data_IF_592241619879
#
_entry.id   IF_592241619879
#
_cell.length_a   1.000
_cell.length_b   1.000
_cell.length_c   1.000
_cell.angle_alpha   90.00
_cell.angle_beta   90.00
_cell.angle_gamma   90.00
#
_symmetry.space_group_name_H-M   'P 1'
#
loop_
_entity.id
_entity.type
_entity.pdbx_description
1 polymer ?
#
# COMPACT_ATOMS: atom_id res chain seq x y z
N UNK A 1 -22.46 -3.34 3.61
CA UNK A 1 -20.89 -2.50 4.68
C UNK A 1 -20.22 -3.21 5.67
N UNK A 2 -19.26 -3.71 5.26
CA UNK A 2 -18.50 -4.46 6.21
C UNK A 2 -18.92 -4.57 7.73
N UNK A 3 -18.97 -2.86 7.93
CA UNK A 3 -18.79 -2.86 9.55
C UNK A 3 -20.22 -3.43 10.25
N UNK A 4 -21.12 -3.47 9.16
CA UNK A 4 -22.11 -4.19 9.95
C UNK A 4 -22.43 -5.70 9.99
N UNK A 5 -21.56 -6.53 8.69
CA UNK A 5 -21.48 -7.65 8.61
C UNK A 5 -20.78 -8.08 9.95
N UNK A 6 -19.26 -7.31 10.31
CA UNK A 6 -18.56 -7.57 11.37
C UNK A 6 -19.56 -7.36 12.84
N UNK A 7 -20.49 -7.02 13.27
CA UNK A 7 -21.61 -6.52 14.10
C UNK A 7 -21.99 -7.64 14.35
N UNK A 8 -22.34 -8.55 13.26
CA UNK A 8 -23.21 -9.64 13.60
C UNK A 8 -22.05 -10.99 13.68
N UNK A 9 -20.82 -10.72 13.55
CA UNK A 9 -20.17 -11.79 13.82
C UNK A 9 -20.24 -12.07 15.64
N UNK A 10 -20.43 -13.53 15.55
CA UNK A 10 -19.99 -14.17 17.49
C UNK A 10 -18.75 -13.21 18.09
N UNK A 11 -18.94 -12.64 19.59
CA UNK A 11 -17.53 -11.68 19.92
C UNK A 11 -15.95 -13.12 19.60
N UNK A 12 -15.77 -13.93 19.58
CA UNK A 12 -14.45 -14.87 19.49
C UNK A 12 -14.24 -14.61 17.79
N UNK A 13 -15.16 -14.44 17.02
CA UNK A 13 -14.62 -13.77 15.92
C UNK A 13 -14.30 -12.30 15.51
N UNK A 14 -14.96 -11.93 16.32
CA UNK A 14 -14.74 -10.14 16.09
C UNK A 14 -13.52 -9.74 16.88
N UNK A 15 -12.97 -10.38 17.93
CA UNK A 15 -11.78 -10.23 18.76
C UNK A 15 -10.59 -10.85 17.66
N UNK A 16 -10.83 -11.07 16.89
CA UNK A 16 -9.60 -12.19 15.70
C UNK A 16 -9.57 -10.76 14.21
N UNK A 17 -10.16 -10.15 14.15
CA UNK A 17 -10.30 -9.47 13.13
C UNK A 17 -9.99 -7.36 14.05
N UNK A 18 -8.99 -7.07 12.69
CA UNK A 18 -8.80 -5.72 13.02
C UNK A 18 -9.51 -5.34 11.76
N UNK A 19 -10.83 -4.40 11.68
CA UNK A 19 -11.79 -4.22 10.39
C UNK A 19 -10.91 -2.77 9.98
N UNK A 20 -10.72 -2.66 8.98
CA UNK A 20 -10.34 -1.41 8.03
C UNK A 20 -10.84 -0.66 7.46
N UNK A 21 -11.35 1.00 7.90
CA UNK A 21 -11.84 1.95 6.89
C UNK A 21 -11.17 2.12 5.37
N UNK A 22 -11.88 0.96 4.36
CA UNK A 22 -11.13 0.99 2.86
C UNK A 22 -12.68 1.63 1.54
N UNK A 23 -12.17 1.56 0.61
CA UNK A 23 -13.07 1.96 -0.78
C UNK A 23 -12.69 3.68 -0.69
N UNK A 24 -12.11 4.32 -0.18
CA UNK A 24 -11.97 6.23 -0.46
C UNK A 24 -10.81 6.42 -1.44
N UNK A 25 -11.29 7.65 -1.99
CA UNK A 25 -10.10 8.18 -2.88
C UNK A 25 -9.26 8.89 -2.06
N UNK A 26 -7.87 8.50 -1.52
CA UNK A 26 -7.12 9.08 -0.89
C UNK A 26 -6.81 10.49 -1.65
N UNK A 27 -7.09 10.60 -3.07
CA UNK A 27 -7.36 12.10 -4.37
C UNK A 27 -8.39 13.25 -3.81
N UNK A 28 -9.06 12.45 -3.07
CA UNK A 28 -10.52 13.30 -2.73
C UNK A 28 -10.18 14.05 -1.27
N UNK A 29 -10.45 15.07 -1.18
CA UNK A 29 -10.28 16.34 -0.17
C UNK A 29 -11.41 15.68 0.65
N UNK A 30 -12.64 15.00 0.43
CA UNK A 30 -13.80 14.84 1.31
C UNK A 30 -13.28 13.70 1.68
N UNK A 31 -12.49 12.31 1.44
CA UNK A 31 -11.68 11.36 2.37
C UNK A 31 -12.19 11.44 3.48
N UNK A 32 -11.17 12.50 3.65
CA UNK A 32 -10.95 12.88 5.84
C UNK A 32 -12.37 12.85 6.30
N UNK A 33 -13.69 13.06 5.57
CA UNK A 33 -15.06 13.43 6.10
C UNK A 33 -15.80 12.07 6.19
N UNK A 34 -15.51 10.99 4.76
CA UNK A 34 -16.21 10.23 5.12
C UNK A 34 -15.42 8.82 6.06
N UNK A 35 -14.32 9.45 6.20
CA UNK A 35 -13.79 8.25 7.56
C UNK A 35 -14.00 8.78 8.48
N UNK A 36 -14.38 9.97 9.07
CA UNK A 36 -14.72 10.78 9.90
C UNK A 36 -16.52 10.16 10.59
N UNK A 37 -16.57 9.86 9.66
CA UNK A 37 -18.47 9.46 9.13
C UNK A 37 -18.11 8.05 9.57
N UNK A 38 -17.56 7.10 9.02
CA UNK A 38 -17.65 5.93 9.54
C UNK A 38 -17.16 5.86 11.05
N UNK A 39 -16.06 6.33 11.55
CA UNK A 39 -15.96 6.17 12.52
C UNK A 39 -17.07 6.27 13.66
N UNK A 40 -17.57 7.50 13.76
CA UNK A 40 -18.99 7.73 14.22
C UNK A 40 -20.10 7.58 13.93
N UNK A 41 -20.30 6.54 13.06
CA UNK A 41 -21.38 5.94 12.53
C UNK A 41 -21.83 4.26 12.99
N UNK A 42 -20.15 3.74 13.38
CA UNK A 42 -20.13 2.41 13.63
C UNK A 42 -18.84 2.32 14.65
N UNK A 43 -19.22 3.48 16.29
CA UNK A 43 -18.23 3.36 17.50
C UNK A 43 -17.79 2.05 17.92
N UNK A 44 -16.25 1.83 17.94
CA UNK A 44 -15.56 0.46 18.18
C UNK A 44 -15.35 -0.36 17.36
N UNK A 45 -15.56 -0.40 16.06
CA UNK A 45 -16.08 -1.40 14.83
C UNK A 45 -14.26 -1.23 14.43
N UNK A 46 -14.01 0.28 13.92
CA UNK A 46 -12.56 0.07 13.02
C UNK A 46 -11.70 0.59 14.20
N UNK A 47 -10.75 -0.63 13.59
CA UNK A 47 -9.04 -0.52 14.09
C UNK A 47 -8.24 0.45 13.38
N UNK A 48 -8.25 0.85 11.88
CA UNK A 48 -7.13 1.39 11.52
C UNK A 48 -8.09 2.25 10.06
N UNK A 49 -7.40 2.92 8.76
CA UNK A 49 -7.86 3.09 7.86
C UNK A 49 -7.07 2.17 7.02
N UNK A 50 -7.09 1.85 5.47
CA UNK A 50 -6.65 1.44 5.00
C UNK A 50 -6.34 0.03 5.05
N UNK A 51 -5.56 -0.56 3.62
CA UNK A 51 -4.51 -0.11 3.25
C UNK A 51 -5.38 0.60 2.10
N UNK A 52 -4.71 2.01 1.70
CA UNK A 52 -5.02 2.43 0.37
C UNK A 52 -3.63 3.03 0.12
N UNK A 53 -3.52 3.43 -1.42
CA UNK A 53 -2.72 3.48 -2.35
C UNK A 53 -2.35 4.99 -2.52
N UNK A 54 -0.94 5.18 -2.80
CA UNK A 54 -1.05 6.39 -3.49
C UNK A 54 0.08 5.93 -4.63
N UNK A 55 1.19 5.58 -4.51
CA UNK A 55 2.12 5.17 -6.27
C UNK A 55 2.04 3.69 -6.26
N UNK A 56 1.48 2.98 -6.59
CA UNK A 56 1.76 1.76 -6.93
C UNK A 56 1.42 1.14 -8.36
N UNK A 57 2.61 0.66 -9.08
CA UNK A 57 2.47 0.00 -10.47
C UNK A 57 1.18 -0.14 -11.13
N UNK A 58 0.22 -0.50 -11.68
CA UNK A 58 -0.81 -0.62 -12.21
C UNK A 58 -2.00 -0.36 -11.15
N UNK A 59 -1.86 0.18 -10.36
CA UNK A 59 -3.15 0.53 -9.70
C UNK A 59 -3.39 1.77 -9.14
N UNK A 60 -2.36 2.75 -9.20
CA UNK A 60 -2.40 4.02 -9.32
C UNK A 60 -2.95 4.80 -10.52
N UNK A 61 -2.86 3.90 -11.56
CA UNK A 61 -3.36 4.47 -13.22
C UNK A 61 -4.61 3.97 -13.20
N UNK A 62 -5.28 3.04 -12.56
CA UNK A 62 -6.68 2.82 -12.54
C UNK A 62 -7.38 3.62 -11.48
N UNK A 63 -7.26 4.77 -10.90
CA UNK A 63 -7.82 5.83 -9.88
C UNK A 63 -8.58 6.69 -11.20
N UNK A 64 -9.90 6.40 -10.86
CA UNK A 64 -10.80 7.22 -11.49
C UNK A 64 -10.96 8.33 -11.38
N UNK A 65 -10.83 9.38 -12.81
CA UNK A 65 -10.69 10.76 -12.26
C UNK A 65 -9.68 12.09 -12.90
N UNK A 66 -9.65 13.05 -12.96
CA UNK A 66 -8.77 14.02 -13.25
C UNK A 66 -7.37 13.93 -12.86
N UNK A 67 -6.44 14.14 -14.11
CA UNK A 67 -5.00 14.30 -13.17
C UNK A 67 -4.41 15.23 -12.42
N UNK A 68 -3.46 14.86 -11.64
CA UNK A 68 -2.55 16.08 -10.62
C UNK A 68 -2.75 17.57 -11.88
N UNK A 69 -1.86 17.75 -13.20
CA UNK A 69 -1.66 18.77 -13.63
C UNK A 69 -3.16 19.11 -14.06
N UNK A 70 -4.62 18.43 -14.17
CA UNK A 70 -5.76 19.17 -14.58
C UNK A 70 -6.42 19.88 -13.22
N UNK A 71 -5.95 18.98 -12.42
CA UNK A 71 -6.31 20.00 -10.89
C UNK A 71 -5.61 21.07 -9.94
N UNK A 72 -4.43 21.28 -10.68
CA UNK A 72 -3.67 22.24 -9.79
C UNK A 72 -3.92 23.49 -10.43
N UNK A 73 -3.73 24.13 -9.65
CA UNK A 73 -3.50 25.93 -9.95
C UNK A 73 -3.09 25.90 -10.93
N UNK A 74 -3.33 27.20 -11.85
CA UNK A 74 -2.63 27.75 -12.36
C UNK A 74 -0.88 27.97 -12.35
N UNK A 75 -0.84 28.52 -11.26
CA UNK A 75 0.25 29.32 -10.93
C UNK A 75 1.28 28.06 -10.23
N UNK A 76 0.49 26.84 -9.93
CA UNK A 76 1.32 25.79 -8.59
C UNK A 76 2.05 25.18 -9.96
N UNK A 77 3.27 24.53 -9.64
CA UNK A 77 3.95 23.87 -10.67
C UNK A 77 3.61 22.57 -10.32
N UNK A 78 3.62 21.19 -11.33
CA UNK A 78 3.80 19.60 -10.73
C UNK A 78 4.64 19.55 -9.48
N UNK A 79 3.95 18.59 -8.92
CA UNK A 79 4.30 18.02 -7.74
C UNK A 79 5.82 17.62 -8.08
N UNK A 80 6.84 17.17 -7.35
CA UNK A 80 7.68 16.09 -7.69
C UNK A 80 7.95 15.09 -8.07
N UNK A 81 6.52 14.30 -8.04
CA UNK A 81 6.62 13.03 -7.64
C UNK A 81 4.95 12.60 -8.68
N UNK A 82 4.49 13.49 -9.35
CA UNK A 82 3.51 13.86 -10.30
C UNK A 82 3.82 14.22 -12.28
N UNK A 83 4.44 13.14 -12.76
CA UNK A 83 4.38 13.23 -14.51
C UNK A 83 3.08 13.51 -15.31
N UNK A 84 3.74 13.57 -16.46
CA UNK A 84 2.09 13.49 -17.32
C UNK A 84 1.26 12.09 -17.18
N UNK A 85 -0.03 12.48 -17.03
CA UNK A 85 -0.77 12.09 -16.90
C UNK A 85 -1.11 11.14 -15.13
N UNK A 86 -0.46 11.82 -13.93
CA UNK A 86 0.28 11.37 -12.84
C UNK A 86 -1.85 11.98 -12.03
N UNK A 87 -2.33 10.75 -11.48
CA UNK A 87 -3.80 10.92 -11.09
C UNK A 87 -3.38 10.84 -9.36
N UNK A 88 -1.99 10.75 -8.95
CA UNK A 88 -1.72 10.61 -7.07
C UNK A 88 -0.41 11.63 -7.24
N UNK A 89 -0.62 11.89 -5.66
CA UNK A 89 0.96 12.70 -5.63
C UNK A 89 1.23 12.52 -4.05
N UNK A 90 1.93 12.40 -3.24
CA UNK A 90 2.23 12.55 -1.75
C UNK A 90 2.33 13.68 -1.69
N UNK A 91 2.05 14.88 -2.57
CA UNK A 91 2.22 16.11 -2.19
C UNK A 91 0.51 16.98 -2.36
N UNK A 92 -0.54 15.89 -2.58
CA UNK A 92 -1.65 16.25 -2.52
C UNK A 92 -1.97 16.78 -1.22
N UNK A 93 -2.80 18.24 -1.20
CA UNK A 93 -3.62 18.52 -0.07
C UNK A 93 -4.56 17.64 0.44
N UNK A 94 -5.19 16.88 -0.29
CA UNK A 94 -6.41 15.99 0.11
C UNK A 94 -5.59 14.87 1.16
N UNK A 95 -4.46 14.36 0.80
CA UNK A 95 -3.57 13.47 1.34
C UNK A 95 -2.92 13.58 2.90
N UNK A 96 -2.79 15.56 2.94
CA UNK A 96 -2.50 16.44 3.84
C UNK A 96 -4.02 16.03 5.17
N UNK A 97 -5.09 16.08 4.39
CA UNK A 97 -5.98 16.33 5.25
C UNK A 97 -6.25 14.74 6.09
N UNK A 98 -6.11 13.77 4.94
CA UNK A 98 -6.11 12.42 5.32
C UNK A 98 -5.39 12.04 6.69
N UNK A 99 -4.51 12.76 6.34
CA UNK A 99 -3.06 11.78 7.69
C UNK A 99 -3.42 13.21 8.70
N UNK A 100 -4.05 14.15 8.86
CA UNK A 100 -4.26 15.47 9.78
C UNK A 100 -5.44 14.35 10.45
N UNK A 101 -6.37 13.72 9.84
CA UNK A 101 -7.28 13.12 10.45
C UNK A 101 -6.95 11.63 11.07
N UNK A 102 -6.32 10.66 10.22
CA UNK A 102 -5.64 9.95 11.05
C UNK A 102 -5.10 10.19 12.59
N UNK A 103 -3.98 11.38 12.55
CA UNK A 103 -3.48 11.52 13.79
C UNK A 103 -4.59 11.80 14.64
N UNK A 104 -5.55 13.07 14.57
CA UNK A 104 -6.43 13.35 14.99
C UNK A 104 -7.56 12.22 15.67
N UNK A 105 -7.84 11.10 14.86
CA UNK A 105 -8.48 10.05 14.79
C UNK A 105 -7.68 9.08 16.12
N UNK A 106 -6.36 8.84 15.60
CA UNK A 106 -5.50 8.31 16.59
C UNK A 106 -6.11 6.69 15.69
N UNK A 107 -6.31 6.27 15.18
CA UNK A 107 -6.61 4.74 14.76
C UNK A 107 -5.10 4.63 13.46
N UNK A 108 -5.08 3.31 13.34
CA UNK A 108 -3.68 3.20 12.91
C UNK A 108 -3.86 3.55 11.29
N UNK A 109 -3.14 3.62 10.22
CA UNK A 109 -2.91 3.98 8.81
C UNK A 109 -2.60 2.54 8.13
N UNK A 110 -2.85 2.02 6.95
CA UNK A 110 -1.88 1.21 6.17
C UNK A 110 -1.81 2.05 4.76
N UNK A 111 -0.58 2.40 4.48
CA UNK A 111 0.09 3.26 3.34
C UNK A 111 0.34 2.15 2.24
N UNK A 112 0.38 1.80 1.26
CA UNK A 112 0.94 1.37 0.29
C UNK A 112 1.10 2.61 -0.24
N UNK A 113 2.94 2.29 -0.70
CA UNK A 113 3.32 3.24 -1.78
C UNK A 113 4.43 2.74 -2.01
N UNK A 114 5.02 2.33 -3.42
CA UNK A 114 6.42 2.10 -3.85
C UNK A 114 7.33 2.81 -3.31
N UNK A 115 8.83 1.93 -3.82
CA UNK A 115 9.71 2.79 -3.07
C UNK A 115 10.33 4.07 -4.56
N UNK A 116 9.94 3.33 -5.54
CA UNK A 116 10.13 4.30 -6.99
C UNK A 116 9.23 3.88 -8.12
N UNK A 117 9.56 4.84 -8.98
CA UNK A 117 8.39 4.52 -10.29
C UNK A 117 8.79 3.54 -11.21
N UNK A 118 7.78 2.77 -11.49
CA UNK A 118 8.29 1.86 -13.00
C UNK A 118 6.82 2.18 -13.43
N UNK A 119 7.00 1.80 -14.77
CA UNK A 119 5.72 1.67 -15.68
C UNK A 119 5.52 0.16 -16.19
N UNK A 120 4.33 -0.08 -16.46
CA UNK A 120 4.14 -1.59 -16.99
C UNK A 120 2.73 -1.21 -18.04
N UNK A 121 2.65 -2.61 -18.89
CA UNK A 121 2.35 -2.10 -19.78
C UNK A 121 0.81 -2.78 -19.59
N UNK A 122 -0.39 -2.27 -20.66
CA UNK A 122 -1.66 -2.75 -20.21
C UNK A 122 -1.46 -4.50 -20.55
N UNK A 123 -0.89 -5.41 -20.74
CA UNK A 123 -0.24 -6.79 -20.88
C UNK A 123 0.22 -7.45 -19.34
N UNK A 124 0.62 -6.30 -18.69
CA UNK A 124 1.24 -6.65 -17.26
C UNK A 124 2.75 -7.05 -16.96
N UNK A 125 3.62 -6.52 -17.93
CA UNK A 125 4.96 -6.65 -18.08
C UNK A 125 5.56 -5.38 -17.93
N UNK A 126 6.79 -5.48 -17.15
CA UNK A 126 7.42 -4.01 -17.12
C UNK A 126 8.10 -3.35 -18.30
N UNK A 127 7.92 -2.35 -18.50
CA UNK A 127 8.39 -1.61 -19.42
C UNK A 127 10.11 -0.90 -19.09
N UNK A 128 9.63 -0.36 -17.65
CA UNK A 128 10.63 0.33 -16.94
C UNK A 128 10.95 0.53 -15.55
N UNK A 129 12.13 0.75 -15.32
CA UNK A 129 12.02 0.82 -13.90
C UNK A 129 12.66 2.13 -13.42
N UNK A 130 12.44 3.41 -12.39
CA UNK A 130 13.21 4.31 -12.06
C UNK A 130 13.59 4.27 -11.33
N UNK A 131 14.81 3.39 -10.86
CA UNK A 131 15.10 3.57 -8.94
C UNK A 131 15.77 5.18 -8.55
N UNK A 132 16.10 5.62 -9.49
CA UNK A 132 16.19 7.54 -9.16
C UNK A 132 15.19 8.28 -8.93
N UNK A 133 14.16 7.82 -9.50
CA UNK A 133 13.01 8.38 -9.41
C UNK A 133 12.39 7.89 -8.60
N UNK A 134 12.73 7.45 -6.97
CA UNK A 134 12.51 7.47 -5.78
C UNK A 134 11.54 8.40 -4.79
N UNK A 135 10.35 7.87 -4.29
CA UNK A 135 9.13 8.88 -3.19
C UNK A 135 9.81 8.76 -1.82
N UNK A 136 10.96 9.17 -1.71
CA UNK A 136 11.48 9.15 -0.07
C UNK A 136 11.16 9.97 0.28
N UNK A 137 11.21 11.52 -0.21
CA UNK A 137 11.23 12.78 0.47
C UNK A 137 9.09 12.84 -0.11
N UNK A 138 8.99 12.35 -1.04
CA UNK A 138 7.42 12.55 -0.68
C UNK A 138 6.80 11.68 0.38
N UNK A 139 7.38 10.74 0.69
CA UNK A 139 6.88 9.82 2.04
C UNK A 139 7.06 11.04 3.17
N UNK A 140 8.38 11.97 3.31
CA UNK A 140 9.19 12.15 4.35
C UNK A 140 7.50 13.81 4.54
N UNK A 141 7.62 14.09 3.33
CA UNK A 141 6.74 15.10 3.13
C UNK A 141 5.26 15.14 3.62
N UNK A 142 4.59 14.38 3.13
CA UNK A 142 2.89 13.69 3.79
C UNK A 142 3.49 13.27 5.46
N UNK A 143 4.13 12.55 5.78
CA UNK A 143 4.35 12.73 7.48
C UNK A 143 4.95 13.45 8.06
N UNK A 144 5.51 14.91 7.49
CA UNK A 144 5.61 15.98 8.11
C UNK A 144 4.59 16.45 8.03
N UNK A 145 3.76 16.60 8.03
CA UNK A 145 2.30 17.45 8.00
C UNK A 145 1.53 16.48 8.98
N UNK A 146 2.05 15.19 9.29
CA UNK A 146 0.78 14.66 10.59
C UNK A 146 2.06 14.10 11.29
N UNK A 147 2.97 14.18 12.22
CA UNK A 147 4.46 13.81 12.85
C UNK A 147 3.57 12.54 13.78
N UNK A 148 2.45 12.97 14.41
CA UNK A 148 1.63 11.83 15.25
C UNK A 148 1.02 11.35 15.26
N UNK A 149 0.60 10.61 13.17
CA UNK A 149 -0.26 9.56 12.55
C UNK A 149 0.55 8.52 12.62
N UNK A 150 -0.09 7.68 13.09
CA UNK A 150 0.51 6.28 13.58
C UNK A 150 0.64 5.48 11.78
N UNK A 151 1.16 5.17 11.44
CA UNK A 151 0.92 4.54 9.98
C UNK A 151 2.07 3.47 9.48
N UNK A 152 1.11 2.21 8.98
CA UNK A 152 2.70 0.75 8.47
C UNK A 152 2.40 1.40 7.29
N UNK A 153 3.95 1.56 6.59
CA UNK A 153 3.78 1.46 5.09
C UNK A 153 4.36 0.16 4.62
N UNK A 154 3.33 -0.04 4.26
CA UNK A 154 3.49 -1.69 3.43
C UNK A 154 4.88 -2.05 2.86
N UNK A 155 5.00 -3.31 3.21
CA UNK A 155 6.06 -4.29 2.12
C UNK A 155 7.47 -3.49 2.21
N UNK A 156 7.89 -1.86 2.81
CA UNK A 156 9.67 -1.42 2.80
C UNK A 156 8.80 -0.48 1.56
N UNK A 157 7.93 -0.39 1.01
CA UNK A 157 7.85 -0.25 -0.40
C UNK A 157 8.27 -0.83 -1.66
N UNK A 158 7.96 -2.18 -1.48
CA UNK A 158 8.12 -3.47 -2.58
C UNK A 158 7.08 -3.50 -2.86
N UNK A 159 6.90 -3.65 -4.36
CA UNK A 159 6.08 -4.45 -5.33
C UNK A 159 6.61 -5.30 -6.31
N UNK A 160 5.47 -5.71 -7.01
CA UNK A 160 5.39 -6.90 -7.69
C UNK A 160 7.06 -6.58 -9.19
N UNK A 161 6.76 -5.15 -9.39
CA UNK A 161 8.21 -4.83 -10.09
C UNK A 161 8.59 -3.82 -9.13
N UNK A 162 8.81 -3.02 -8.44
CA UNK A 162 9.36 -2.38 -7.88
C UNK A 162 10.50 -3.52 -6.66
N UNK A 163 11.22 -3.92 -6.92
CA UNK A 163 12.51 -4.89 -6.37
C UNK A 163 13.53 -4.09 -5.39
N UNK A 164 13.95 -4.48 -4.97
CA UNK A 164 15.09 -4.10 -4.11
C UNK A 164 16.30 -3.08 -4.94
N UNK A 165 16.52 -2.15 -4.59
CA UNK A 165 18.01 -1.94 -4.92
C UNK A 165 19.30 -2.21 -3.41
N UNK A 166 20.31 -1.83 -4.25
CA UNK A 166 21.58 -2.12 -3.54
C UNK A 166 21.38 -0.96 -2.08
N UNK A 167 21.04 -0.13 -2.40
CA UNK A 167 20.69 0.97 -1.07
C UNK A 167 19.12 1.11 -0.66
N UNK A 168 18.19 0.27 -0.92
CA UNK A 168 16.79 0.13 -0.09
C UNK A 168 16.82 0.04 1.04
N UNK A 169 17.37 -0.43 2.05
CA UNK A 169 17.36 -0.69 3.09
C UNK A 169 18.12 0.65 3.70
N UNK A 170 18.69 1.60 3.43
CA UNK A 170 19.28 3.22 3.28
C UNK A 170 17.99 3.77 3.06
N UNK A 171 17.12 3.78 2.04
CA UNK A 171 16.49 4.53 1.68
C UNK A 171 15.52 4.35 2.54
N UNK A 172 14.53 2.99 2.78
CA UNK A 172 13.58 2.75 4.29
C UNK A 172 14.44 3.23 5.55
N UNK A 173 15.04 3.32 6.19
CA UNK A 173 15.76 4.08 6.99
C UNK A 173 15.82 5.35 7.11
N UNK A 174 15.95 6.15 5.92
CA UNK A 174 15.45 7.53 5.64
C UNK A 174 14.36 7.47 6.12
N UNK A 175 12.83 7.36 5.81
CA UNK A 175 11.64 7.45 6.01
C UNK A 175 11.38 6.94 7.53
N UNK A 176 12.07 5.76 7.55
CA UNK A 176 11.46 5.69 9.49
C UNK A 176 12.07 6.58 10.01
N UNK A 177 13.38 7.08 10.33
CA UNK A 177 14.34 8.16 10.99
C UNK A 177 13.47 9.48 10.82
N UNK A 178 12.96 9.53 9.83
CA UNK A 178 12.19 10.89 9.75
C UNK A 178 10.82 10.84 10.11
N UNK A 179 9.95 9.85 10.05
CA UNK A 179 8.94 9.80 10.54
C UNK A 179 8.28 8.43 12.13
N UNK A 180 9.00 8.96 13.18
CA UNK A 180 8.99 8.24 14.28
C UNK A 180 7.93 7.36 14.62
N UNK A 181 6.80 8.04 14.33
CA UNK A 181 5.44 7.30 13.78
C UNK A 181 4.62 6.52 13.57
N UNK A 182 5.57 6.16 12.51
CA UNK A 182 5.27 5.42 10.98
C UNK A 182 6.06 4.11 11.98
N UNK A 183 5.66 2.95 10.65
CA UNK A 183 6.50 1.22 10.88
C UNK A 183 5.95 1.16 9.40
N UNK A 184 7.38 -0.19 9.51
CA UNK A 184 7.07 -1.12 8.02
C UNK A 184 6.48 -2.23 7.91
N UNK A 185 5.93 -3.05 7.85
CA UNK A 185 5.48 -4.47 7.82
C UNK A 185 6.61 -5.17 6.15
N UNK A 186 6.91 -6.28 6.66
CA UNK A 186 7.17 -7.36 5.47
C UNK A 186 6.63 -8.52 5.08
N UNK A 187 5.18 -7.99 5.28
CA UNK A 187 4.39 -8.52 4.57
C UNK A 187 4.28 -9.22 3.19
N UNK A 188 3.72 -10.17 2.59
CA UNK A 188 3.83 -10.80 1.36
C UNK A 188 5.01 -11.83 0.98
N UNK A 189 5.01 -12.91 0.74
CA UNK A 189 5.99 -13.89 0.19
C UNK A 189 6.61 -13.27 -0.52
N UNK A 190 6.81 -12.66 -1.81
CA UNK A 190 7.72 -12.02 -2.51
C UNK A 190 8.76 -11.28 -1.79
N UNK A 191 8.54 -10.46 -0.84
CA UNK A 191 9.08 -9.91 -0.38
C UNK A 191 10.21 -10.49 1.05
N UNK A 192 9.86 -11.51 1.35
CA UNK A 192 10.36 -12.57 1.74
C UNK A 192 11.21 -13.14 1.15
N UNK A 193 11.26 -13.75 -0.46
CA UNK A 193 11.84 -14.13 -1.50
C UNK A 193 12.92 -13.18 -1.42
N UNK A 194 12.92 -11.84 -1.51
CA UNK A 194 14.44 -11.23 -1.72
C UNK A 194 15.03 -11.04 -0.51
N UNK A 195 14.52 -11.17 0.74
CA UNK A 195 15.38 -11.16 2.16
C UNK A 195 16.14 -12.77 1.99
N UNK A 196 15.45 -13.68 1.44
CA UNK A 196 15.83 -15.20 1.86
C UNK A 196 16.84 -15.43 0.61
N UNK A 197 16.89 -15.08 -0.76
CA UNK A 197 16.83 -15.64 -1.96
C UNK A 197 17.52 -14.46 -2.82
N UNK A 198 18.68 -13.00 -1.91
CA UNK A 198 18.58 -12.12 -3.04
C UNK A 198 19.44 -12.48 -4.11
N UNK A 199 19.04 -11.32 -5.32
CA UNK A 199 19.84 -11.05 -6.38
C UNK A 199 20.81 -10.53 -6.20
N UNK A 200 21.75 -10.36 -6.98
CA UNK A 200 23.16 -9.85 -7.42
C UNK A 200 22.35 -8.50 -7.26
N UNK A 201 22.94 -7.52 -6.46
CA UNK A 201 22.79 -5.95 -6.21
C UNK A 201 21.36 -5.89 -5.57
N UNK A 202 20.94 -6.29 -4.86
CA UNK A 202 19.55 -6.74 -3.87
C UNK A 202 20.49 -6.93 -2.64
N UNK A 203 20.14 -6.13 -1.49
CA UNK A 203 20.72 -6.26 -0.21
C UNK A 203 20.83 -7.70 0.41
N UNK A 204 21.82 -7.77 1.14
CA UNK A 204 21.99 -9.11 1.66
C UNK A 204 20.95 -9.84 2.63
N UNK A 205 21.00 -11.03 3.42
CA UNK A 205 20.45 -11.76 4.01
C UNK A 205 21.17 -11.05 5.35
N UNK A 206 22.24 -11.01 5.29
CA UNK A 206 22.65 -10.22 6.71
C UNK A 206 22.48 -8.79 6.54
N UNK A 207 22.50 -7.88 5.45
CA UNK A 207 22.00 -6.67 5.96
C UNK A 207 20.67 -6.21 6.41
N UNK A 208 19.43 -7.32 5.82
CA UNK A 208 18.20 -7.20 6.52
C UNK A 208 18.25 -7.72 8.19
N UNK A 209 19.02 -8.50 8.50
CA UNK A 209 19.15 -9.08 9.52
C UNK A 209 19.74 -7.50 10.73
N UNK A 210 20.77 -6.94 9.95
CA UNK A 210 20.60 -6.30 11.05
C UNK A 210 19.91 -4.44 10.79
N UNK A 211 19.35 -4.76 9.93
CA UNK A 211 18.00 -3.99 9.59
C UNK A 211 17.10 -3.99 10.41
N UNK A 212 16.86 -5.28 10.83
CA UNK A 212 15.88 -6.00 11.89
C UNK A 212 15.95 -5.84 13.01
N UNK A 213 17.44 -5.75 13.48
CA UNK A 213 17.94 -5.53 14.92
C UNK A 213 17.64 -4.18 14.98
N UNK A 214 18.14 -3.00 14.35
CA UNK A 214 18.16 -2.11 14.29
C UNK A 214 16.34 -1.20 14.76
N UNK A 215 15.99 -1.90 13.63
CA UNK A 215 14.51 -1.48 13.53
C UNK A 215 13.29 -2.05 14.43
N UNK A 216 13.40 -2.95 15.35
CA UNK A 216 13.11 -3.62 15.82
C UNK A 216 11.54 -4.04 16.54
N UNK A 217 11.51 -2.71 16.85
CA UNK A 217 10.01 -1.87 17.27
C UNK A 217 9.25 -1.14 16.17
N UNK A 218 9.87 -1.21 15.00
CA UNK A 218 9.01 -0.32 13.89
C UNK A 218 8.99 -1.26 12.65
N UNK A 219 9.08 -2.45 12.95
CA UNK A 219 8.74 -3.90 11.61
C UNK A 219 8.24 -4.41 12.39
N UNK A 220 6.80 -4.71 11.19
CA UNK A 220 5.68 -5.85 11.68
C UNK A 220 6.21 -6.83 10.71
N UNK A 221 5.32 -7.53 10.69
CA UNK A 221 5.12 -9.06 10.38
C UNK A 221 3.48 -9.50 9.86
N UNK A 222 3.21 -10.06 8.86
CA UNK A 222 1.85 -10.22 7.84
C UNK A 222 2.14 -11.30 7.23
N UNK A 223 1.23 -11.54 6.51
CA UNK A 223 1.33 -12.37 4.90
C UNK A 223 0.82 -11.68 3.85
N UNK A 224 0.40 -10.49 3.80
CA UNK A 224 -0.51 -10.10 2.45
C UNK A 224 -1.20 -10.79 1.39
N UNK A 225 -1.99 -12.57 2.13
CA UNK A 225 -2.78 -13.12 1.76
C UNK A 225 -4.05 -12.53 0.93
N UNK A 226 -4.54 -12.79 -0.14
CA UNK A 226 -5.75 -13.05 -0.99
C UNK A 226 -6.46 -14.38 -0.58
N UNK A 227 -6.83 -15.20 0.12
CA UNK A 227 -7.10 -15.76 -0.04
C UNK A 227 -8.71 -16.91 -1.16
N UNK A 228 -8.97 -15.58 -1.93
CA UNK A 228 -9.81 -16.17 -3.30
C UNK A 228 -9.42 -16.49 -4.86
N UNK A 229 -10.06 -17.04 -5.61
CA UNK A 229 -9.49 -17.99 -6.42
C UNK A 229 -10.20 -16.56 -7.71
N UNK A 230 -9.34 -16.35 -8.42
CA UNK A 230 -9.75 -15.39 -9.58
C UNK A 230 -11.19 -15.61 -10.07
N UNK A 231 -11.36 -14.40 -10.84
CA UNK A 231 -13.17 -14.58 -11.75
C UNK A 231 -12.70 -15.18 -13.22
N UNK A 232 -13.29 -15.64 -13.21
CA UNK A 232 -13.59 -16.51 -14.55
C UNK A 232 -14.30 -16.42 -15.55
N UNK A 233 -13.26 -15.70 -16.62
CA UNK A 233 -14.64 -15.16 -18.04
C UNK A 233 -15.42 -16.53 -18.54
N UNK A 234 -16.22 -16.61 -18.91
CA UNK A 234 -16.88 -18.28 -19.05
C UNK A 234 -16.23 -18.36 -20.73
N UNK A 235 -16.01 -17.57 -21.33
CA UNK A 235 -15.98 -17.02 -23.11
C UNK A 235 -14.97 -15.92 -23.40
N UNK A 236 -14.26 -16.25 -25.15
CA UNK A 236 -13.54 -15.34 -25.04
C UNK A 236 -14.68 -15.09 -26.65
N UNK A 237 -15.28 -13.53 -26.92
CA UNK A 237 -14.81 -12.61 -26.04
C UNK A 237 -16.05 -12.59 -24.87
N UNK A 238 -15.96 -12.11 -23.83
CA UNK A 238 -16.29 -12.17 -22.28
C UNK A 238 -17.84 -11.91 -22.27
N UNK A 239 -18.68 -12.73 -22.02
CA UNK A 239 -20.08 -12.85 -21.91
C UNK A 239 -21.08 -13.07 -20.28
N UNK A 240 -19.54 -13.22 -19.21
CA UNK A 240 -19.88 -13.47 -18.07
C UNK A 240 -19.02 -13.59 -17.25
N UNK A 241 -18.94 -13.25 -15.84
CA UNK A 241 -17.91 -13.75 -15.27
C UNK A 241 -18.11 -14.54 -13.89
N UNK A 242 -18.19 -15.63 -13.91
CA UNK A 242 -18.13 -16.92 -13.19
C UNK A 242 -16.87 -16.03 -11.73
N UNK A 243 -17.67 -15.36 -10.44
CA UNK A 243 -16.82 -15.43 -9.62
C UNK A 243 -15.94 -16.46 -8.50
N UNK A 244 -14.76 -15.48 -8.25
CA UNK A 244 -13.97 -16.93 -7.57
C UNK A 244 -14.79 -17.21 -6.69
N UNK A 245 -13.90 -18.27 -5.76
CA UNK A 245 -14.43 -18.68 -4.46
C UNK A 245 -13.06 -18.78 -3.34
N UNK A 246 -13.65 -18.96 -2.33
CA UNK A 246 -12.58 -19.37 -0.96
C UNK A 246 -11.71 -20.35 -1.69
N UNK A 247 -10.48 -19.85 -1.55
CA UNK A 247 -9.52 -21.20 -1.28
C UNK A 247 -9.56 -21.90 -0.58
N UNK A 248 -9.14 -23.09 -0.07
CA UNK A 248 -8.69 -23.80 0.87
C UNK A 248 -7.05 -23.59 0.31
N UNK A 249 -6.49 -24.04 2.10
CA UNK A 249 -5.26 -23.68 2.11
C UNK A 249 -4.01 -24.33 1.58
N UNK A 250 -4.35 -25.59 1.07
CA UNK A 250 -3.86 -26.34 -0.24
C UNK A 250 -3.88 -25.69 -1.33
N UNK A 251 -4.47 -24.84 -1.81
CA UNK A 251 -5.10 -24.62 -3.23
C UNK A 251 -4.09 -23.10 -3.04
N UNK A 252 -4.28 -22.54 -1.72
CA UNK A 252 -3.24 -20.95 -1.84
C UNK A 252 -1.46 -21.50 -1.44
N UNK A 253 -1.55 -22.65 -1.38
CA UNK A 253 0.04 -23.00 -1.15
C UNK A 253 0.87 -23.31 -2.40
N UNK A 254 -0.67 -24.12 -3.52
CA UNK A 254 0.14 -24.21 -4.68
C UNK A 254 -0.34 -23.42 -5.88
N UNK A 255 -1.13 -22.28 -5.22
CA UNK A 255 -1.02 -21.42 -6.21
C UNK A 255 0.37 -20.25 -6.02
N UNK A 256 1.02 -19.98 -4.45
CA UNK A 256 2.29 -19.43 -4.23
C UNK A 256 3.48 -20.22 -5.69
N UNK A 257 3.42 -20.98 -6.10
CA UNK A 257 4.60 -22.00 -6.50
C UNK A 257 4.54 -21.26 -7.80
N UNK A 258 3.23 -20.63 -8.50
CA UNK A 258 3.11 -20.29 -9.44
C UNK A 258 3.52 -18.58 -9.73
N UNK A 259 3.45 -18.29 -8.54
CA UNK A 259 3.48 -16.95 -9.05
C UNK A 259 5.12 -16.58 -8.82
N UNK A 260 6.02 -17.23 -8.09
CA UNK A 260 7.51 -17.32 -8.79
C UNK A 260 8.08 -17.38 -10.12
N UNK A 261 6.59 -18.11 -10.94
CA UNK A 261 7.09 -18.32 -12.15
C UNK A 261 6.69 -17.69 -13.12
N UNK A 262 5.69 -16.36 -12.69
CA UNK A 262 5.70 -14.80 -13.29
C UNK A 262 6.15 -13.77 -12.77
N UNK A 263 7.15 -14.19 -12.01
CA UNK A 263 8.37 -12.78 -11.69
C UNK A 263 9.48 -13.26 -12.52
#
# INVERSE_FOLDING_TARGET
MFAREYERLPPQYQEKLDVMITAFNPMDVYASQHIKRAVLSFPGVFSGVGEFTIHKELVSSKLAGETVEQTKAPSVPLPPDAGDGSKVSLYSESLEYLFKTIEEIGLVAILHNDMYRVEVNYQGELEHAYPDQDYVDGLKHVCGHAPKARVVWAHTGLGRFVKPTQDHLTRVKKVLDACPSWSTDISWDLVQDYMLNPEPGMPSRQDWLNFFKEYKNRILWGSDVVIFTRNRFESTPPTSVAPGGLMSPDQYHADLSKMRDFL
#
